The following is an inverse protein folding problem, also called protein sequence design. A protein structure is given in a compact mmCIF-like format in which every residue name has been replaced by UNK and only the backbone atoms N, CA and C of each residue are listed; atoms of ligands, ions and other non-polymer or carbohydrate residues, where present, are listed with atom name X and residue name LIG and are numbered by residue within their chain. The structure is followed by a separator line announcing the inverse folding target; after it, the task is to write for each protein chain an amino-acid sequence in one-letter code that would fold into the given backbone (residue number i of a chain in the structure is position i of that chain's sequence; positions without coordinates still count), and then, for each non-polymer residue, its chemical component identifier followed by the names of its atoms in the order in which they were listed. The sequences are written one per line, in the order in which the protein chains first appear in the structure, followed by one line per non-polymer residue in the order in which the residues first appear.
data_IF_027609119995
#
_entry.id   IF_027609119995
#
_cell.length_a   1.000
_cell.length_b   1.000
_cell.length_c   1.000
_cell.angle_alpha   90.00
_cell.angle_beta   90.00
_cell.angle_gamma   90.00
#
_symmetry.space_group_name_H-M   'P 1'
#
loop_
_entity.id
_entity.type
_entity.pdbx_description
1 polymer ?
#
# COMPACT_ATOMS: atom_id res chain seq x y z
N UNK A 1 -8.24 8.13 18.95
CA UNK A 1 -7.58 8.09 17.75
C UNK A 1 -7.46 9.78 17.19
N UNK A 2 -5.89 10.03 17.23
CA UNK A 2 -5.49 11.19 16.33
C UNK A 2 -6.18 11.27 15.06
N UNK A 3 -7.08 12.13 14.45
CA UNK A 3 -7.37 12.30 12.93
C UNK A 3 -6.28 13.26 12.28
N UNK A 4 -5.42 12.16 11.51
CA UNK A 4 -4.70 13.01 10.95
C UNK A 4 -5.16 13.71 10.24
N UNK A 5 -4.59 15.45 10.03
CA UNK A 5 -4.64 16.13 9.18
C UNK A 5 -4.51 16.32 7.72
N UNK A 6 -3.64 15.37 7.03
CA UNK A 6 -3.10 15.31 5.50
C UNK A 6 -2.34 14.15 5.62
N UNK A 7 -2.37 13.02 4.52
CA UNK A 7 -1.20 12.20 4.53
C UNK A 7 -0.22 12.58 3.28
N UNK A 8 0.73 13.26 3.83
CA UNK A 8 1.95 13.26 2.74
C UNK A 8 2.42 12.03 1.94
N UNK A 9 2.33 12.48 0.45
CA UNK A 9 2.65 11.33 -0.14
C UNK A 9 4.25 10.40 -0.50
N UNK A 10 4.83 11.34 0.34
CA UNK A 10 6.25 10.52 0.77
C UNK A 10 5.80 9.38 2.08
N UNK A 11 4.87 9.90 2.82
CA UNK A 11 4.85 9.08 3.92
C UNK A 11 4.13 8.00 2.92
N UNK A 12 3.31 8.16 2.59
CA UNK A 12 1.89 7.58 2.32
C UNK A 12 2.51 6.27 1.03
N UNK A 13 3.69 6.41 0.80
CA UNK A 13 5.01 5.68 -0.38
C UNK A 13 5.53 4.74 0.88
N UNK A 14 5.99 5.19 2.16
CA UNK A 14 7.11 4.85 2.35
C UNK A 14 6.26 3.61 3.55
N UNK A 15 4.79 4.13 3.76
CA UNK A 15 4.60 2.73 4.72
C UNK A 15 3.69 1.63 3.67
N UNK A 16 3.55 2.27 2.34
CA UNK A 16 2.96 1.12 1.48
C UNK A 16 4.74 0.17 0.81
N UNK A 17 5.52 1.21 1.08
CA UNK A 17 6.95 -0.09 0.67
C UNK A 17 7.00 -0.68 1.85
N UNK A 18 6.80 -0.31 2.84
CA UNK A 18 7.12 -1.19 4.63
C UNK A 18 6.00 -2.09 4.40
N UNK A 19 4.63 -1.94 4.08
CA UNK A 19 3.56 -3.06 4.38
C UNK A 19 3.76 -4.61 2.99
N UNK A 20 4.16 -3.90 1.77
CA UNK A 20 4.52 -4.66 1.04
C UNK A 20 5.81 -5.43 1.07
N UNK A 21 6.92 -5.38 1.53
CA UNK A 21 8.03 -5.54 2.05
C UNK A 21 7.66 -6.43 3.04
N UNK A 22 6.93 -6.36 4.24
CA UNK A 22 6.54 -7.31 5.10
C UNK A 22 5.72 -8.48 4.48
N UNK A 23 4.77 -7.83 3.81
CA UNK A 23 3.92 -8.92 3.36
C UNK A 23 3.43 -9.46 1.54
N UNK A 24 4.64 -9.23 0.82
CA UNK A 24 4.59 -9.56 -0.81
C UNK A 24 6.02 -9.84 -0.56
N UNK A 25 6.10 -11.57 -0.84
CA UNK A 25 7.05 -12.65 -0.40
C UNK A 25 7.40 -12.73 -2.20
N UNK A 26 6.62 -12.84 -2.97
CA UNK A 26 6.97 -12.55 -4.66
C UNK A 26 7.70 -11.76 -4.90
N UNK A 27 9.04 -11.63 -5.11
CA UNK A 27 9.88 -10.28 -5.72
C UNK A 27 9.48 -9.75 -7.09
N UNK A 28 9.08 -10.60 -7.74
CA UNK A 28 8.08 -10.58 -9.18
C UNK A 28 7.64 -8.77 -9.10
N UNK A 29 6.46 -9.29 -8.34
CA UNK A 29 5.15 -8.89 -7.75
C UNK A 29 5.33 -7.63 -7.08
N UNK A 30 6.65 -7.53 -6.21
CA UNK A 30 7.35 -6.38 -5.04
C UNK A 30 7.89 -5.49 -6.24
N UNK A 31 8.73 -5.94 -7.20
CA UNK A 31 8.96 -4.89 -8.48
C UNK A 31 7.73 -4.21 -8.73
N UNK A 32 6.80 -4.94 -9.77
CA UNK A 32 5.51 -4.16 -9.86
C UNK A 32 5.27 -3.05 -8.95
N UNK A 33 4.90 -3.42 -8.13
CA UNK A 33 4.19 -2.62 -6.99
C UNK A 33 5.43 -1.39 -6.74
N UNK A 34 6.33 -1.74 -6.79
CA UNK A 34 7.67 -0.49 -6.06
C UNK A 34 7.55 0.33 -7.96
N UNK A 35 7.73 -0.18 -8.80
CA UNK A 35 7.41 0.81 -10.12
C UNK A 35 6.25 1.80 -10.16
N UNK A 36 5.15 1.24 -9.54
CA UNK A 36 3.98 1.89 -9.34
C UNK A 36 4.14 3.36 -8.36
N UNK A 37 4.42 2.81 -6.81
CA UNK A 37 5.30 4.07 -6.18
C UNK A 37 6.19 5.25 -6.84
N UNK A 38 7.06 4.76 -7.68
CA UNK A 38 8.20 5.52 -7.69
C UNK A 38 7.52 6.43 -8.99
N UNK A 39 6.59 5.80 -10.10
CA UNK A 39 5.90 6.58 -11.07
C UNK A 39 5.06 7.41 -9.83
N UNK A 40 4.88 7.44 -9.00
CA UNK A 40 4.00 8.25 -7.72
C UNK A 40 4.50 9.18 -7.25
N UNK A 41 5.31 8.77 -6.79
CA UNK A 41 6.64 9.63 -6.01
C UNK A 41 6.99 10.76 -7.19
N UNK A 42 7.29 10.56 -8.55
CA UNK A 42 7.18 11.53 -9.67
C UNK A 42 5.92 12.39 -10.11
N UNK A 43 4.66 11.59 -10.21
CA UNK A 43 3.81 12.33 -10.85
C UNK A 43 2.65 13.45 -9.45
N UNK A 44 3.28 13.28 -8.29
CA UNK A 44 1.87 13.58 -7.18
C UNK A 44 0.85 12.74 -6.70
N UNK A 45 0.67 12.07 -7.42
CA UNK A 45 -0.43 11.09 -7.67
C UNK A 45 -0.30 9.56 -6.79
N UNK A 46 -0.83 8.85 -6.08
CA UNK A 46 -0.76 7.87 -5.58
C UNK A 46 -2.19 7.08 -5.80
N UNK A 47 -2.19 6.56 -6.82
CA UNK A 47 -3.47 5.57 -7.20
C UNK A 47 -3.64 4.49 -6.69
N UNK A 48 -4.19 4.79 -4.77
CA UNK A 48 -3.97 3.98 -4.11
C UNK A 48 -5.08 2.41 -4.10
N UNK A 49 -6.46 2.70 -4.36
CA UNK A 49 -6.78 1.85 -4.74
C UNK A 49 -6.99 0.82 -5.45
N UNK A 50 -6.15 0.99 -7.06
CA UNK A 50 -5.58 0.45 -8.03
C UNK A 50 -4.55 -0.70 -7.56
N UNK A 51 -3.57 0.22 -6.18
CA UNK A 51 -2.61 -1.12 -5.76
C UNK A 51 -2.77 -1.78 -5.57
N UNK A 52 -4.04 -1.20 -4.00
CA UNK A 52 -4.94 -2.07 -2.81
C UNK A 52 -5.25 -3.36 -3.60
N UNK A 53 -6.27 -3.24 -4.77
CA UNK A 53 -6.88 -3.77 -5.63
C UNK A 53 -5.64 -5.34 -6.14
N UNK A 54 -4.98 -4.55 -6.52
CA UNK A 54 -3.48 -5.72 -7.04
C UNK A 54 -3.29 -7.14 -5.56
N UNK A 55 -2.87 -5.56 -5.08
CA UNK A 55 -2.18 -6.25 -3.26
C UNK A 55 -3.00 -7.67 -3.02
N UNK A 56 -4.43 -7.15 -3.11
CA UNK A 56 -5.53 -8.07 -2.66
C UNK A 56 -5.75 -9.58 -3.85
N UNK A 57 -5.58 -9.13 -4.97
CA UNK A 57 -5.60 -10.07 -5.69
C UNK A 57 -4.86 -11.19 -5.65
N UNK A 58 -3.79 -10.51 -5.63
CA UNK A 58 -1.70 -11.40 -5.42
C UNK A 58 -2.08 -12.48 -4.01
N UNK A 59 -2.58 -11.40 -2.87
CA UNK A 59 -2.68 -12.55 -1.80
C UNK A 59 -3.69 -13.01 -2.11
N UNK A 60 -5.40 -13.54 -2.18
CA UNK A 60 -6.18 -14.03 -2.90
C UNK A 60 -5.59 -15.57 -4.16
N UNK A 61 -4.54 -15.12 -4.65
CA UNK A 61 -3.97 -16.13 -5.44
C UNK A 61 -2.73 -16.84 -4.68
N UNK A 62 -2.04 -16.45 -4.03
CA UNK A 62 -1.14 -17.18 -3.26
C UNK A 62 -1.59 -17.53 -1.75
N UNK A 63 -2.89 -17.80 -1.69
CA UNK A 63 -3.55 -18.24 -0.62
C UNK A 63 -3.36 -18.00 0.78
N UNK A 64 -2.52 -16.36 0.54
CA UNK A 64 -2.07 -15.90 1.79
C UNK A 64 -3.36 -15.27 2.42
N UNK A 65 -4.10 -15.64 3.22
CA UNK A 65 -5.02 -15.48 4.07
C UNK A 65 -4.62 -14.80 6.00
N UNK A 66 -3.46 -14.99 5.88
CA UNK A 66 -3.16 -14.13 6.97
C UNK A 66 -3.43 -13.07 7.32
N UNK A 67 -4.27 -12.18 8.63
CA UNK A 67 -4.47 -10.92 9.08
C UNK A 67 -3.55 -10.01 9.01
N UNK A 68 -3.87 -8.81 8.16
CA UNK A 68 -3.34 -7.82 8.20
C UNK A 68 -2.76 -7.32 10.01
N UNK A 69 -1.56 -7.27 10.38
CA UNK A 69 -1.90 -6.26 11.74
C UNK A 69 -2.62 -5.39 11.98
N UNK A 70 -2.96 -5.08 13.24
CA UNK A 70 -4.11 -3.93 13.36
C UNK A 70 -3.65 -2.70 12.81
N UNK A 71 -2.12 -2.34 12.89
CA UNK A 71 -1.60 -1.11 12.63
C UNK A 71 -1.53 -1.13 11.16
N UNK A 72 -1.12 -2.44 10.46
CA UNK A 72 -1.34 -2.02 9.11
C UNK A 72 -2.60 -1.73 8.33
N UNK A 73 -3.77 -1.93 8.88
CA UNK A 73 -4.59 -2.05 9.05
C UNK A 73 -5.11 -0.34 9.12
N UNK A 74 -4.86 0.20 9.84
CA UNK A 74 -5.11 1.76 10.30
C UNK A 74 -4.28 2.14 9.12
N UNK A 75 -3.56 2.26 9.20
CA UNK A 75 -2.37 2.58 7.50
C UNK A 75 -3.16 2.89 6.65
N UNK A 76 -3.81 1.29 6.37
CA UNK A 76 -4.39 1.42 4.77
C UNK A 76 -5.98 2.37 4.97
N UNK A 77 -6.45 2.10 6.21
CA UNK A 77 -8.22 3.10 6.00
C UNK A 77 -7.58 4.40 5.86
N UNK A 78 -6.45 5.39 6.95
CA UNK A 78 -5.76 6.16 6.52
C UNK A 78 -5.45 6.48 4.61
N UNK A 79 -5.11 5.67 4.15
CA UNK A 79 -4.70 5.84 2.87
C UNK A 79 -5.95 5.69 2.05
N UNK A 80 -6.69 4.95 2.44
CA UNK A 80 -8.09 4.92 1.50
C UNK A 80 -8.85 6.59 1.94
N UNK A 81 -8.46 6.90 2.94
CA UNK A 81 -9.26 8.25 2.94
C UNK A 81 -8.67 9.52 2.26
N UNK A 82 -7.09 9.23 2.43
CA UNK A 82 -6.22 10.52 1.68
C UNK A 82 -6.21 9.84 0.10
N UNK A 83 -6.02 9.14 -0.32
CA UNK A 83 -5.80 8.80 -0.99
C UNK A 83 -6.27 7.90 -2.31
N UNK A 84 -7.87 6.99 -1.43
CA UNK A 84 -8.09 6.42 -2.33
C UNK A 84 -9.85 6.77 -2.90
#
# INVERSE_FOLDING_TARGET
MKLRQSYPIQEAIRDLETIFDKTVTDADFRKELQIILDLSKKSGRLPFRSIFEKFIAQRKKNQFYSDLPDEDKEIIEDLFHFWG
#
